data_IF_499149580941
#
_entry.id   IF_499149580941
#
_cell.length_a   1.000
_cell.length_b   1.000
_cell.length_c   1.000
_cell.angle_alpha   90.00
_cell.angle_beta   90.00
_cell.angle_gamma   90.00
#
_symmetry.space_group_name_H-M   'P 1'
#
loop_
_entity.id
_entity.type
_entity.pdbx_description
1 polymer ?
#
# COMPACT_ATOMS: atom_id res chain seq x y z
N UNK A 1 -8.67 -12.58 -14.39
CA UNK A 1 -7.57 -11.55 -15.34
C UNK A 1 -7.72 -10.48 -15.48
N UNK A 2 -6.95 -9.88 -14.73
CA UNK A 2 -7.38 -8.66 -14.75
C UNK A 2 -6.18 -7.45 -15.24
N UNK A 3 -6.73 -7.18 -16.39
CA UNK A 3 -5.94 -6.27 -17.28
C UNK A 3 -5.69 -5.03 -16.49
N UNK A 4 -4.30 -4.85 -16.45
CA UNK A 4 -3.39 -3.73 -16.04
C UNK A 4 -3.61 -2.80 -17.61
N UNK A 5 -4.22 -3.75 -18.63
CA UNK A 5 -3.73 -3.07 -19.73
C UNK A 5 -4.88 -2.46 -20.62
N UNK A 6 -5.54 -1.48 -20.16
CA UNK A 6 -6.16 -0.73 -20.64
C UNK A 6 -6.62 0.58 -19.78
N UNK A 7 -5.57 1.25 -20.72
CA UNK A 7 -5.32 2.50 -20.23
C UNK A 7 -6.80 3.41 -20.02
N UNK A 8 -7.03 4.19 -19.01
CA UNK A 8 -8.02 5.14 -18.94
C UNK A 8 -7.66 6.33 -19.87
N UNK A 9 -8.55 6.36 -20.55
CA UNK A 9 -7.80 8.27 -20.93
C UNK A 9 -7.87 9.38 -20.34
N UNK A 10 -7.17 10.60 -19.75
CA UNK A 10 -7.10 11.40 -19.11
C UNK A 10 -8.57 11.99 -19.49
N UNK A 11 -9.15 12.38 -18.08
CA UNK A 11 -10.85 13.29 -18.27
C UNK A 11 -10.52 14.90 -18.54
N UNK A 12 -9.67 15.13 -18.20
CA UNK A 12 -9.05 16.45 -18.31
C UNK A 12 -7.79 16.96 -18.81
N UNK A 13 -7.53 18.15 -19.61
CA UNK A 13 -6.36 18.95 -20.35
C UNK A 13 -4.95 18.76 -19.19
N UNK A 14 -5.59 19.41 -18.13
CA UNK A 14 -4.46 19.80 -16.64
C UNK A 14 -4.41 17.96 -16.24
N UNK A 15 -3.17 16.87 -17.13
CA UNK A 15 -2.38 15.93 -16.81
C UNK A 15 -1.48 15.42 -16.35
N UNK A 16 -0.66 14.73 -14.76
CA UNK A 16 0.29 14.90 -14.31
C UNK A 16 0.73 13.58 -14.73
N UNK A 17 1.91 13.25 -15.68
CA UNK A 17 2.29 12.33 -16.57
C UNK A 17 3.62 11.73 -15.34
N UNK A 18 4.09 12.45 -14.88
CA UNK A 18 5.33 11.88 -14.06
C UNK A 18 5.83 10.71 -13.09
N UNK A 19 7.15 10.85 -12.69
CA UNK A 19 7.46 9.26 -11.57
C UNK A 19 7.18 9.67 -10.65
N UNK A 20 5.85 9.63 -9.50
CA UNK A 20 5.44 9.57 -8.38
C UNK A 20 4.71 8.30 -7.39
N UNK A 21 5.44 8.91 -6.85
CA UNK A 21 4.50 8.05 -5.01
C UNK A 21 3.41 9.10 -4.31
N UNK A 22 1.94 9.50 -4.35
CA UNK A 22 1.54 10.30 -3.86
C UNK A 22 0.57 9.71 -2.70
N UNK A 23 0.57 10.11 -1.59
CA UNK A 23 0.06 9.49 -0.58
C UNK A 23 -0.58 10.58 0.10
N UNK A 24 -2.52 10.47 0.30
CA UNK A 24 -3.58 11.10 0.31
C UNK A 24 -3.40 10.67 2.24
N UNK A 25 -3.31 12.16 2.72
CA UNK A 25 -3.59 11.63 4.30
C UNK A 25 -4.66 12.38 4.68
N UNK A 26 -5.98 11.86 5.05
CA UNK A 26 -6.74 12.52 5.50
C UNK A 26 -7.68 12.82 6.94
N UNK A 27 -7.75 13.81 7.49
CA UNK A 27 -7.64 14.18 8.67
C UNK A 27 -9.35 13.43 8.98
N UNK A 28 -9.40 12.10 9.71
CA UNK A 28 -11.11 11.95 10.82
C UNK A 28 -11.38 12.12 11.36
N UNK A 29 -10.46 13.40 11.91
CA UNK A 29 -11.83 13.90 13.22
C UNK A 29 -13.09 14.69 13.33
N UNK A 30 -13.76 14.81 14.00
CA UNK A 30 -14.88 15.64 14.07
C UNK A 30 -14.84 17.21 14.00
N UNK A 31 -13.37 17.36 13.77
CA UNK A 31 -13.61 19.41 12.85
C UNK A 31 -13.97 19.00 11.73
N UNK A 32 -14.12 18.35 11.13
CA UNK A 32 -14.63 18.51 9.91
C UNK A 32 -15.94 17.76 10.26
N UNK A 33 -17.40 18.53 9.98
CA UNK A 33 -18.63 17.51 9.63
C UNK A 33 -18.20 16.27 8.95
N UNK A 34 -19.79 15.66 8.66
CA UNK A 34 -19.43 14.82 7.52
C UNK A 34 -19.81 14.80 6.04
N UNK A 35 -20.29 16.46 6.22
CA UNK A 35 -20.63 17.03 4.93
C UNK A 35 -19.70 18.11 4.67
N UNK A 36 -18.42 18.56 5.86
CA UNK A 36 -17.19 19.17 4.99
C UNK A 36 -16.10 17.87 4.67
N UNK A 37 -16.30 16.72 5.14
CA UNK A 37 -15.68 15.08 5.15
C UNK A 37 -15.85 14.80 3.30
N UNK A 38 -17.23 14.69 3.03
CA UNK A 38 -17.54 14.89 1.99
C UNK A 38 -16.66 15.79 0.93
N UNK A 39 -16.68 17.34 0.78
CA UNK A 39 -15.78 17.74 0.54
C UNK A 39 -14.87 17.22 0.27
N UNK A 40 -14.06 17.22 1.44
CA UNK A 40 -12.50 16.38 1.30
C UNK A 40 -12.19 15.43 -0.03
N UNK A 41 -13.18 14.28 0.32
CA UNK A 41 -13.51 13.41 -0.46
C UNK A 41 -13.10 13.97 -1.95
N UNK A 42 -14.45 14.03 -1.73
CA UNK A 42 -14.43 14.82 -3.17
C UNK A 42 -12.72 15.47 -4.03
N UNK A 43 -12.46 16.31 -3.48
CA UNK A 43 -11.16 17.11 -3.47
C UNK A 43 -10.18 16.19 -3.76
N UNK A 44 -10.32 15.50 -3.37
CA UNK A 44 -9.03 13.80 -3.63
C UNK A 44 -9.58 13.12 -4.76
N UNK A 45 -10.31 13.08 -5.31
CA UNK A 45 -10.69 12.35 -5.97
C UNK A 45 -11.03 13.23 -7.76
N UNK A 46 -11.12 14.38 -7.55
CA UNK A 46 -10.75 15.29 -8.34
C UNK A 46 -9.61 15.95 -8.81
N UNK A 47 -8.56 15.41 -7.86
CA UNK A 47 -6.93 15.31 -7.79
C UNK A 47 -6.65 14.20 -8.62
N UNK A 48 -7.34 13.41 -7.92
CA UNK A 48 -6.81 11.99 -8.68
C UNK A 48 -7.14 11.46 -10.46
N UNK A 49 -8.53 12.12 -10.41
CA UNK A 49 -8.83 12.61 -12.11
C UNK A 49 -7.38 12.90 -13.19
N UNK A 50 -6.49 14.31 -11.93
CA UNK A 50 -5.70 14.97 -13.02
C UNK A 50 -4.49 14.07 -13.03
N UNK A 51 -4.32 12.91 -12.32
CA UNK A 51 -2.82 12.24 -12.72
C UNK A 51 -2.73 10.94 -13.33
N UNK A 52 -2.10 10.96 -13.34
CA UNK A 52 -1.63 9.60 -14.70
C UNK A 52 -1.59 8.41 -13.86
N UNK A 53 -2.31 7.72 -13.04
CA UNK A 53 -2.43 6.58 -12.07
C UNK A 53 -2.64 5.39 -12.71
N UNK A 54 -0.81 4.59 -12.45
CA UNK A 54 -0.55 3.32 -12.80
C UNK A 54 0.70 2.72 -11.96
N UNK A 55 0.75 1.60 -11.92
CA UNK A 55 2.37 1.33 -11.62
C UNK A 55 3.57 1.88 -12.10
N UNK A 56 3.27 2.63 -13.33
CA UNK A 56 4.62 3.25 -14.02
C UNK A 56 4.65 4.51 -14.18
N UNK A 57 3.91 5.32 -13.84
CA UNK A 57 3.41 6.54 -13.77
C UNK A 57 3.46 7.32 -12.38
N UNK A 58 1.88 7.02 -11.95
CA UNK A 58 1.75 7.86 -10.77
C UNK A 58 0.76 6.55 -9.53
N UNK A 59 1.94 6.58 -9.13
CA UNK A 59 0.96 5.20 -7.86
C UNK A 59 0.56 6.36 -6.72
N UNK A 60 -0.90 5.80 -6.39
CA UNK A 60 -1.28 6.43 -4.84
C UNK A 60 -1.73 5.91 -3.86
N UNK A 61 -1.49 6.30 -2.45
CA UNK A 61 -2.37 5.63 -1.53
C UNK A 61 -3.31 6.31 -0.36
N UNK A 62 -4.00 6.03 0.20
CA UNK A 62 -5.50 6.54 0.66
C UNK A 62 -5.08 6.67 1.93
N UNK A 63 -5.00 7.35 3.30
CA UNK A 63 -5.03 6.67 4.71
C UNK A 63 -6.00 7.72 5.51
N UNK A 64 -7.13 7.04 5.95
CA UNK A 64 -7.67 8.75 7.14
C UNK A 64 -7.24 8.28 8.47
N UNK A 65 -6.64 9.07 8.53
CA UNK A 65 -6.39 9.09 10.16
C UNK A 65 -7.02 10.35 11.46
N UNK A 66 -7.02 8.82 12.58
CA UNK A 66 -7.96 10.02 13.55
C UNK A 66 -7.23 8.95 14.82
N UNK A 67 -7.48 8.62 15.85
CA UNK A 67 -6.15 7.73 16.74
C UNK A 67 -5.42 6.63 16.14
N UNK A 68 -5.96 6.23 15.36
CA UNK A 68 -4.99 5.48 14.21
C UNK A 68 -4.90 5.89 12.98
N UNK A 69 -4.46 4.97 12.22
CA UNK A 69 -4.34 5.07 10.74
C UNK A 69 -5.31 4.13 9.91
N UNK A 70 -6.32 4.02 8.91
CA UNK A 70 -6.55 2.95 8.09
C UNK A 70 -6.50 3.29 6.61
N UNK A 71 -5.65 2.83 5.95
CA UNK A 71 -5.41 2.50 4.50
C UNK A 71 -6.10 2.04 3.54
N UNK A 72 -7.18 3.04 2.78
CA UNK A 72 -7.89 2.01 1.77
C UNK A 72 -7.36 1.63 0.46
N UNK A 73 -6.49 2.78 0.34
CA UNK A 73 -5.65 2.24 -1.08
C UNK A 73 -4.00 2.13 -0.46
N UNK A 74 -3.29 1.26 -1.19
CA UNK A 74 -1.99 0.57 -0.90
C UNK A 74 -0.97 1.49 -2.38
N UNK A 75 -0.05 1.79 -2.61
CA UNK A 75 0.73 1.90 -3.82
C UNK A 75 0.18 1.09 -4.63
N UNK A 76 0.71 -0.38 -3.98
CA UNK A 76 0.81 -1.39 -4.79
C UNK A 76 -0.36 -1.82 -5.70
N UNK A 77 -1.64 -1.68 -4.97
CA UNK A 77 -3.03 -1.68 -5.20
C UNK A 77 -2.61 -1.31 -7.13
N UNK A 78 -2.98 -2.49 -8.12
CA UNK A 78 -3.34 -3.08 -9.32
C UNK A 78 -4.78 -2.70 -9.53
N UNK A 79 -5.45 -1.96 -9.67
CA UNK A 79 -6.56 -1.42 -10.09
C UNK A 79 -7.08 -0.02 -11.15
N UNK A 80 -7.69 -0.44 -11.72
CA UNK A 80 -8.32 0.41 -12.23
C UNK A 80 -8.28 1.82 -12.13
N UNK A 81 -7.93 2.80 -12.50
CA UNK A 81 -8.02 4.47 -11.73
C UNK A 81 -9.51 4.63 -11.17
N UNK A 82 -10.77 4.74 -12.36
CA UNK A 82 -12.45 4.40 -11.80
C UNK A 82 -12.16 3.59 -10.36
N UNK A 83 -11.66 2.54 -10.28
CA UNK A 83 -12.18 1.91 -8.93
C UNK A 83 -11.24 2.25 -7.51
N UNK A 84 -10.26 3.21 -7.95
CA UNK A 84 -9.26 3.48 -6.87
C UNK A 84 -10.33 5.03 -6.90
N UNK A 85 -10.64 5.80 -7.53
CA UNK A 85 -11.47 6.87 -7.41
C UNK A 85 -12.77 6.50 -6.44
N UNK A 86 -13.43 5.33 -6.82
CA UNK A 86 -14.68 4.82 -6.29
C UNK A 86 -14.35 4.53 -4.38
N UNK A 87 -13.22 3.75 -4.90
CA UNK A 87 -12.72 3.67 -3.04
C UNK A 87 -12.17 4.78 -2.15
N UNK A 88 -11.96 6.00 -2.97
CA UNK A 88 -12.03 6.86 -2.56
C UNK A 88 -12.92 8.19 -2.33
N UNK A 89 -13.50 8.02 -2.88
CA UNK A 89 -15.50 8.03 -2.69
C UNK A 89 -16.15 7.62 -1.28
N UNK A 90 -16.09 6.34 -1.06
CA UNK A 90 -16.69 5.49 -0.06
C UNK A 90 -15.66 5.46 0.79
N UNK A 91 -14.70 6.47 1.45
CA UNK A 91 -13.93 6.45 2.69
C UNK A 91 -15.19 6.55 3.83
N UNK A 92 -15.10 6.15 4.92
CA UNK A 92 -16.02 6.37 6.16
C UNK A 92 -15.78 7.59 6.82
N UNK A 93 -16.48 8.63 7.13
CA UNK A 93 -16.09 9.47 8.27
C UNK A 93 -16.62 8.38 9.24
N UNK A 94 -15.37 9.11 9.94
CA UNK A 94 -14.79 8.46 11.47
C UNK A 94 -15.47 9.33 12.48
N UNK A 95 -15.07 10.66 12.28
CA UNK A 95 -16.00 11.74 13.00
C UNK A 95 -15.30 12.05 14.60
N UNK A 96 -14.04 11.40 14.62
CA UNK A 96 -13.65 10.97 16.07
C UNK A 96 -12.75 12.12 16.93
N UNK A 97 -12.64 12.13 17.75
CA UNK A 97 -12.39 13.35 19.27
C UNK A 97 -10.75 13.54 18.60
N UNK A 98 -9.96 12.35 18.11
CA UNK A 98 -8.70 12.78 18.31
C UNK A 98 -8.30 12.42 16.42
N UNK A 99 -7.60 13.26 15.74
CA UNK A 99 -6.74 13.12 14.66
C UNK A 99 -5.39 12.89 14.90
N UNK A 100 -4.48 11.99 14.64
CA UNK A 100 -2.71 12.28 14.82
C UNK A 100 -2.23 12.31 14.29
N UNK A 101 -1.99 12.80 13.82
CA UNK A 101 -0.70 13.26 12.75
C UNK A 101 0.60 12.90 12.97
N UNK A 102 0.92 12.66 13.75
CA UNK A 102 2.14 11.68 14.62
C UNK A 102 1.86 10.70 14.33
N UNK A 103 1.17 9.87 14.58
CA UNK A 103 0.68 8.29 14.25
C UNK A 103 0.52 8.40 12.01
N UNK A 104 0.12 9.24 12.52
CA UNK A 104 0.22 9.26 10.30
C UNK A 104 1.21 9.08 9.87
N UNK A 105 1.98 9.79 10.04
CA UNK A 105 3.62 10.64 9.61
C UNK A 105 4.23 9.18 10.21
N UNK A 106 3.99 8.53 11.16
CA UNK A 106 4.51 7.41 11.63
C UNK A 106 4.30 6.20 10.75
N UNK A 107 3.08 6.10 10.23
CA UNK A 107 2.59 5.03 9.57
C UNK A 107 3.08 5.18 8.41
N UNK A 108 3.42 6.59 7.98
CA UNK A 108 3.81 6.81 6.27
C UNK A 108 5.32 5.88 6.44
N UNK A 109 5.93 6.57 7.25
CA UNK A 109 7.37 6.23 6.87
C UNK A 109 7.56 4.68 7.34
N UNK A 110 7.17 4.06 8.06
CA UNK A 110 7.55 2.49 8.78
C UNK A 110 6.46 1.59 7.84
N UNK A 111 5.09 2.20 7.39
CA UNK A 111 4.27 1.19 6.49
C UNK A 111 4.17 0.99 4.85
N UNK A 112 4.22 2.40 4.69
CA UNK A 112 3.82 2.82 3.02
C UNK A 112 5.49 3.03 2.82
N UNK A 113 6.21 3.93 3.15
CA UNK A 113 7.67 3.56 2.58
C UNK A 113 8.77 2.97 3.46
N UNK A 114 8.43 2.18 4.16
CA UNK A 114 9.17 1.01 4.78
C UNK A 114 10.54 0.55 4.26
N UNK A 115 10.26 0.41 2.71
CA UNK A 115 10.92 0.07 2.02
C UNK A 115 10.73 0.88 0.46
N UNK A 116 12.19 1.13 -0.07
CA UNK A 116 12.40 2.06 -1.46
C UNK A 116 12.21 0.83 -2.31
N UNK A 117 11.32 0.60 -3.13
CA UNK A 117 11.48 -0.37 -4.10
C UNK A 117 10.96 0.41 -5.04
N UNK A 118 10.99 1.60 -5.46
CA UNK A 118 10.93 2.82 -6.83
C UNK A 118 11.71 3.87 -6.54
N UNK A 119 13.11 3.97 -6.89
CA UNK A 119 13.99 4.81 -6.14
C UNK A 119 13.46 6.16 -7.54
N UNK A 120 13.25 5.26 -8.61
CA UNK A 120 13.24 6.63 -9.68
C UNK A 120 12.14 7.87 -9.61
N UNK A 121 10.90 7.18 -8.54
CA UNK A 121 9.85 8.07 -8.65
C UNK A 121 10.12 8.95 -7.34
N UNK A 122 9.66 10.52 -7.18
CA UNK A 122 9.67 11.19 -5.91
C UNK A 122 8.32 10.65 -5.04
N UNK A 123 8.48 11.18 -4.28
CA UNK A 123 7.87 9.90 -2.95
C UNK A 123 7.13 11.69 -2.22
N UNK A 124 5.85 11.79 -2.48
CA UNK A 124 5.06 12.63 -1.58
C UNK A 124 4.19 12.24 -0.84
N UNK A 125 4.09 13.00 0.72
CA UNK A 125 2.66 12.90 1.18
C UNK A 125 2.08 13.97 1.58
N UNK A 126 0.71 13.86 1.01
CA UNK A 126 -0.28 15.03 0.76
C UNK A 126 -1.42 15.12 2.45
N UNK A 127 -0.95 16.29 3.34
CA UNK A 127 -1.07 15.96 4.78
C UNK A 127 -2.48 17.12 4.56
N UNK A 128 -3.45 15.81 4.60
CA UNK A 128 -4.73 17.27 4.70
C UNK A 128 -5.21 17.59 6.56
N UNK A 129 -4.96 18.25 7.08
CA UNK A 129 -4.83 18.65 7.87
C UNK A 129 -6.78 19.65 8.80
N UNK A 130 -7.25 19.33 9.43
CA UNK A 130 -8.01 19.80 10.17
C UNK A 130 -8.05 20.51 11.55
N UNK A 131 -7.07 19.84 12.35
CA UNK A 131 -7.47 19.30 13.63
C UNK A 131 -6.39 20.09 14.48
N UNK A 132 -5.84 19.72 15.78
CA UNK A 132 -5.03 19.69 16.84
C UNK A 132 -4.99 18.42 16.94
N UNK A 133 -3.86 17.54 17.80
CA UNK A 133 -3.47 16.63 18.36
C UNK A 133 -3.60 16.77 19.56
N UNK A 134 -3.33 15.78 20.71
CA UNK A 134 -3.06 16.29 21.69
C UNK A 134 -1.43 16.32 22.28
N UNK A 135 -1.37 16.92 22.71
CA UNK A 135 0.18 17.78 22.94
C UNK A 135 0.92 16.56 23.19
N UNK A 136 0.91 15.43 23.95
CA UNK A 136 1.50 14.34 24.50
C UNK A 136 1.91 13.47 23.60
N UNK A 137 1.25 13.40 22.35
CA UNK A 137 1.15 13.33 20.78
C UNK A 137 2.47 13.94 20.36
N UNK A 138 2.06 14.97 19.84
CA UNK A 138 2.91 15.99 19.11
C UNK A 138 4.37 16.05 19.17
N UNK A 139 4.37 15.91 20.56
CA UNK A 139 5.82 15.90 21.48
C UNK A 139 7.23 14.97 20.19
N UNK A 140 6.31 13.73 19.85
CA UNK A 140 6.98 12.70 18.88
C UNK A 140 6.85 13.23 17.91
N UNK A 141 6.44 13.81 17.04
CA UNK A 141 6.58 14.38 15.78
C UNK A 141 7.79 14.61 15.05
N UNK A 142 8.63 15.15 15.70
CA UNK A 142 10.10 15.62 14.72
C UNK A 142 10.56 13.96 14.10
N UNK A 143 10.88 13.50 15.26
CA UNK A 143 11.72 12.36 14.81
C UNK A 143 10.87 11.64 13.30
N UNK A 144 10.23 11.89 13.28
CA UNK A 144 9.12 10.75 12.36
C UNK A 144 9.14 11.55 11.02
N UNK A 145 9.18 13.03 10.91
CA UNK A 145 9.27 14.16 9.60
C UNK A 145 10.59 13.74 9.32
N UNK A 146 11.62 13.93 10.49
CA UNK A 146 13.36 13.45 10.02
C UNK A 146 13.35 12.32 9.20
N UNK A 147 12.17 11.37 9.41
CA UNK A 147 12.43 9.79 9.17
C UNK A 147 12.41 10.01 7.61
N UNK A 148 10.89 10.58 7.43
CA UNK A 148 10.50 10.82 6.39
C UNK A 148 11.51 11.63 5.30
N UNK A 149 11.92 12.67 5.65
CA UNK A 149 12.89 13.29 4.96
C UNK A 149 14.51 12.35 4.52
N UNK A 150 14.97 11.87 5.62
CA UNK A 150 15.91 10.99 5.20
C UNK A 150 15.88 10.03 4.25
N UNK A 151 14.68 9.29 4.18
CA UNK A 151 14.23 9.09 2.84
C UNK A 151 13.55 9.99 1.49
N UNK A 152 13.64 10.95 1.64
CA UNK A 152 13.46 11.34 0.24
C UNK A 152 11.99 11.87 0.59
N UNK A 153 11.38 11.67 1.47
CA UNK A 153 9.69 11.82 1.12
C UNK A 153 8.84 13.43 1.61
N UNK A 154 8.41 13.74 0.62
CA UNK A 154 8.32 15.60 1.30
C UNK A 154 7.01 15.21 2.02
N UNK A 155 6.49 16.32 2.59
CA UNK A 155 5.47 16.06 3.47
C UNK A 155 4.78 17.79 2.89
N UNK A 156 3.85 17.41 2.33
CA UNK A 156 3.02 19.13 2.02
C UNK A 156 1.62 18.94 2.66
N UNK A 157 1.54 19.90 3.42
CA UNK A 157 0.63 19.83 4.52
C UNK A 157 -0.12 20.91 4.00
N UNK A 158 -1.35 20.55 4.05
CA UNK A 158 -2.71 21.44 3.65
C UNK A 158 -3.37 21.50 4.94
N UNK A 159 -3.93 22.65 5.74
CA UNK A 159 -4.22 23.43 7.10
C UNK A 159 -5.49 23.92 6.43
N UNK A 160 -6.52 23.15 6.31
CA UNK A 160 -8.18 23.68 6.78
C UNK A 160 -8.81 23.72 8.02
N UNK A 161 -9.53 25.16 7.68
CA UNK A 161 -9.71 25.76 9.19
C UNK A 161 -9.03 26.50 10.17
N UNK A 162 -9.88 26.40 11.24
CA UNK A 162 -9.21 27.78 11.98
C UNK A 162 -8.80 26.55 13.65
N UNK A 163 -8.97 25.24 13.64
CA UNK A 163 -9.00 24.44 14.32
C UNK A 163 -7.24 23.86 13.93
N UNK A 164 -6.72 23.75 12.52
CA UNK A 164 -5.51 23.37 12.81
C UNK A 164 -4.63 24.09 13.45
N UNK A 165 -3.67 22.73 13.85
CA UNK A 165 -2.15 23.12 14.33
C UNK A 165 -1.48 24.44 13.64
N UNK A 166 -0.98 25.42 13.37
CA UNK A 166 -0.34 26.03 12.72
C UNK A 166 1.34 26.08 13.36
N UNK A 167 1.35 26.03 14.17
CA UNK A 167 2.71 25.13 14.68
C UNK A 167 3.45 24.30 14.12
N UNK A 168 2.25 23.14 13.73
CA UNK A 168 2.80 21.86 13.68
C UNK A 168 3.00 21.81 12.11
N UNK A 169 2.33 22.12 11.18
CA UNK A 169 2.83 22.71 9.80
C UNK A 169 4.15 23.69 9.69
N UNK A 170 3.93 24.46 10.26
CA UNK A 170 5.85 25.47 10.59
C UNK A 170 7.04 24.55 10.78
N UNK A 171 6.63 23.14 11.56
CA UNK A 171 7.81 22.71 11.83
C UNK A 171 8.29 21.25 11.03
N UNK A 172 7.05 21.17 10.19
CA UNK A 172 6.99 20.49 8.94
C UNK A 172 7.41 21.02 7.86
N UNK A 173 7.10 22.42 7.68
CA UNK A 173 8.11 23.31 6.53
C UNK A 173 9.63 23.55 6.58
N UNK A 174 10.09 23.66 7.70
CA UNK A 174 11.22 23.90 8.64
C UNK A 174 12.15 22.69 8.43
N UNK A 175 11.49 21.37 7.70
CA UNK A 175 12.48 20.35 7.67
C UNK A 175 12.66 20.03 6.66
N UNK A 176 12.48 20.50 5.39
CA UNK A 176 12.98 20.50 3.95
C UNK A 176 12.41 21.72 3.23
N UNK A 177 13.12 22.34 2.13
CA UNK A 177 12.79 23.39 1.41
C UNK A 177 11.10 22.99 0.47
N UNK A 178 11.40 21.93 0.20
CA UNK A 178 9.88 20.89 -0.64
C UNK A 178 8.74 20.94 0.59
N UNK A 179 8.62 20.85 1.52
CA UNK A 179 7.42 20.92 2.10
C UNK A 179 6.73 22.03 2.53
N UNK A 180 6.14 22.53 1.27
CA UNK A 180 5.68 23.62 1.23
C UNK A 180 4.13 23.44 2.18
N UNK A 181 3.43 24.79 2.94
CA UNK A 181 2.33 24.31 3.25
C UNK A 181 1.39 25.02 2.49
N UNK A 182 0.27 24.68 2.50
CA UNK A 182 -1.15 25.24 1.94
C UNK A 182 -1.93 25.67 3.38
N UNK A 183 -2.45 26.91 3.22
CA UNK A 183 -3.38 27.00 4.66
C UNK A 183 -4.49 27.76 4.01
N UNK A 184 -5.99 26.92 4.30
CA UNK A 184 -7.03 27.44 3.74
C UNK A 184 -8.12 27.70 4.73
N UNK A 185 -9.24 28.81 4.80
CA UNK A 185 -10.02 29.18 4.96
C UNK A 185 -11.04 28.12 5.79
N UNK A 186 -11.29 27.21 4.77
CA UNK A 186 -12.39 25.89 4.72
C UNK A 186 -12.27 24.97 3.62
N UNK A 187 -13.00 23.91 3.79
CA UNK A 187 -12.85 23.11 2.76
C UNK A 187 -13.36 23.30 1.19
N UNK A 188 -14.04 24.38 1.57
CA UNK A 188 -14.07 25.45 0.14
C UNK A 188 -13.82 26.08 -0.53
N UNK A 189 -12.67 26.39 -0.13
CA UNK A 189 -11.31 26.73 -0.88
C UNK A 189 -10.78 25.59 -1.70
N UNK A 190 -10.69 24.09 -1.39
CA UNK A 190 -9.62 22.88 -1.78
C UNK A 190 -9.95 22.91 -3.22
N UNK A 191 -11.38 23.27 -3.76
CA UNK A 191 -11.69 23.36 -5.23
C UNK A 191 -10.60 24.42 -5.59
N UNK A 192 -10.16 25.42 -5.17
CA UNK A 192 -10.07 26.97 -6.02
C UNK A 192 -8.39 26.38 -5.86
N UNK A 193 -7.94 25.72 -4.96
CA UNK A 193 -6.12 25.17 -4.86
C UNK A 193 -5.52 24.26 -5.15
N UNK A 194 -6.64 23.51 -6.17
CA UNK A 194 -6.40 22.14 -6.28
C UNK A 194 -5.75 22.06 -7.70
N UNK A 195 -5.56 22.77 -8.49
CA UNK A 195 -4.99 22.48 -9.97
C UNK A 195 -3.50 23.19 -9.46
N UNK A 196 -3.45 24.38 -8.02
CA UNK A 196 -1.82 25.00 -7.92
C UNK A 196 -1.07 23.91 -6.99
N UNK A 197 -1.99 23.28 -6.24
CA UNK A 197 -1.18 21.64 -5.51
C UNK A 197 -0.80 21.12 -6.48
N UNK A 198 -1.48 20.45 -7.40
CA UNK A 198 -1.16 19.65 -8.25
C UNK A 198 0.09 19.82 -9.37
N UNK A 199 0.07 21.17 -9.96
CA UNK A 199 1.26 21.79 -10.44
C UNK A 199 2.60 21.38 -9.25
N UNK A 200 2.32 22.25 -8.27
CA UNK A 200 3.39 21.94 -7.32
C UNK A 200 3.80 20.49 -6.68
N UNK A 201 2.51 19.50 -6.80
CA UNK A 201 3.52 18.55 -6.86
C UNK A 201 4.10 17.58 -8.13
N UNK A 202 3.56 17.63 -9.00
CA UNK A 202 3.91 17.46 -10.37
C UNK A 202 5.06 17.86 -10.63
N UNK A 203 5.89 19.48 -10.48
CA UNK A 203 6.58 19.89 -10.73
C UNK A 203 8.39 19.35 -10.12
N UNK A 204 7.62 18.90 -8.45
CA UNK A 204 8.61 17.84 -8.05
C UNK A 204 9.39 16.55 -8.41
N UNK A 205 8.10 16.24 -9.17
CA UNK A 205 8.42 14.63 -9.94
C UNK A 205 9.47 14.44 -10.98
N UNK A 206 10.03 13.78 -11.17
CA UNK A 206 10.58 13.47 -12.59
C UNK A 206 9.91 13.22 -14.20
N UNK A 207 10.33 13.33 -15.08
CA UNK A 207 9.66 13.12 -16.26
C UNK A 207 9.69 10.88 -16.26
N UNK A 208 8.76 10.75 -17.05
CA UNK A 208 8.85 9.67 -17.62
C UNK A 208 9.92 9.16 -18.07
N UNK A 209 10.66 8.65 -18.58
CA UNK A 209 11.53 8.23 -19.55
C UNK A 209 10.99 8.63 -21.06
N UNK A 210 11.12 8.59 -21.80
CA UNK A 210 10.39 8.62 -23.26
C UNK A 210 10.46 7.07 -23.73
N UNK A 211 9.66 6.74 -24.36
CA UNK A 211 9.28 5.03 -25.04
C UNK A 211 10.44 4.94 -26.16
N UNK A 212 11.46 4.32 -25.71
CA UNK A 212 12.40 3.49 -26.51
C UNK A 212 11.41 3.18 -27.88
N UNK A 213 11.67 3.81 -28.81
CA UNK A 213 11.33 3.38 -30.24
C UNK A 213 12.13 2.19 -30.02
N UNK A 214 11.21 1.06 -30.60
CA UNK A 214 11.56 -0.20 -31.02
C UNK A 214 12.66 -0.42 -32.08
N UNK A 215 13.51 -0.85 -32.06
CA UNK A 215 14.44 -0.71 -33.38
C UNK A 215 14.09 -1.65 -34.87
N UNK A 216 13.99 -0.60 -35.52
CA UNK A 216 13.59 -1.18 -36.96
C UNK A 216 13.85 -2.41 -36.66
N UNK A 217 12.73 -3.76 -36.62
CA UNK A 217 12.64 -4.83 -37.31
C UNK A 217 12.93 -5.21 -38.59
N UNK A 218 14.73 -5.79 -38.33
CA UNK A 218 15.16 -6.30 -39.88
C UNK A 218 14.76 -7.28 -40.44
N UNK A 219 13.61 -7.04 -41.52
CA UNK A 219 13.20 -8.41 -42.66
C UNK A 219 14.18 -9.15 -42.92
N UNK A 220 13.51 -10.64 -41.82
CA UNK A 220 14.24 -11.96 -42.17
C UNK A 220 13.70 -12.32 -43.36
N UNK A 221 14.13 -12.62 -44.53
CA UNK A 221 14.41 -13.50 -45.36
C UNK A 221 14.01 -14.80 -45.93
N UNK A 222 12.70 -15.50 -45.72
CA UNK A 222 12.55 -16.72 -45.55
C UNK A 222 12.93 -17.53 -46.61
N UNK A 223 13.94 -17.99 -46.03
CA UNK A 223 14.84 -19.56 -46.53
C UNK A 223 13.83 -21.00 -46.07
N UNK A 224 13.24 -21.77 -47.00
CA UNK A 224 12.26 -22.71 -46.36
C UNK A 224 13.14 -23.96 -45.80
N UNK A 225 13.04 -24.43 -44.68
CA UNK A 225 12.86 -25.95 -44.55
C UNK A 225 12.66 -26.36 -43.35
N UNK A 226 11.97 -27.31 -43.02
CA UNK A 226 11.50 -28.50 -42.53
C UNK A 226 10.67 -28.28 -41.22
N UNK A 227 9.53 -29.14 -40.99
CA UNK A 227 9.09 -29.34 -39.83
C UNK A 227 9.22 -29.60 -38.64
N UNK A 228 8.87 -28.69 -37.13
CA UNK A 228 8.43 -30.32 -35.89
C UNK A 228 7.75 -28.78 -35.49
N UNK A 229 6.58 -29.76 -34.76
CA UNK A 229 5.36 -29.02 -34.31
C UNK A 229 6.11 -29.29 -32.78
N UNK A 230 6.83 -27.73 -32.55
CA UNK A 230 6.35 -27.73 -30.84
C UNK A 230 5.22 -26.83 -30.49
N UNK A 231 4.34 -27.48 -29.71
CA UNK A 231 3.72 -26.75 -28.68
C UNK A 231 4.21 -26.45 -27.43
N UNK A 232 4.62 -25.08 -28.08
CA UNK A 232 4.67 -24.31 -26.56
C UNK A 232 3.72 -23.24 -26.70
N UNK A 233 2.89 -22.98 -26.20
CA UNK A 233 2.19 -21.87 -25.76
C UNK A 233 3.04 -20.98 -24.94
N UNK A 234 2.38 -19.33 -24.99
CA UNK A 234 3.75 -18.82 -24.52
C UNK A 234 3.87 -19.12 -22.93
N UNK A 235 5.08 -19.29 -22.55
CA UNK A 235 5.66 -18.82 -21.09
C UNK A 235 5.32 -17.97 -20.30
N UNK A 236 4.08 -18.28 -19.59
CA UNK A 236 3.70 -17.09 -19.01
C UNK A 236 5.17 -17.15 -17.64
N UNK A 237 5.79 -15.75 -17.73
CA UNK A 237 6.88 -15.66 -16.64
C UNK A 237 6.25 -16.05 -15.06
N UNK A 238 6.67 -17.01 -14.59
CA UNK A 238 6.18 -17.44 -13.10
C UNK A 238 6.92 -16.60 -12.02
N UNK A 239 5.62 -15.98 -11.23
CA UNK A 239 5.87 -14.76 -10.57
C UNK A 239 6.15 -16.07 -9.37
N UNK A 240 7.40 -15.96 -8.67
CA UNK A 240 7.35 -16.79 -7.38
C UNK A 240 7.52 -15.74 -6.89
N UNK A 241 5.95 -16.31 -5.72
CA UNK A 241 5.81 -16.12 -4.45
C UNK A 241 5.57 -16.69 -3.21
N UNK A 242 6.08 -16.00 -2.68
CA UNK A 242 5.92 -16.69 -0.72
C UNK A 242 5.37 -16.71 0.14
N UNK A 243 4.06 -17.31 0.56
CA UNK A 243 3.48 -17.69 1.46
C UNK A 243 3.25 -17.72 2.63
N UNK A 244 3.37 -17.23 3.63
CA UNK A 244 3.21 -17.93 4.90
C UNK A 244 1.92 -18.24 5.72
N UNK A 245 1.38 -19.30 6.04
CA UNK A 245 0.00 -19.67 7.07
C UNK A 245 0.20 -19.45 8.35
N UNK A 246 -0.42 -18.52 8.95
CA UNK A 246 0.02 -18.79 10.20
C UNK A 246 -1.08 -18.86 10.84
N UNK A 247 -1.01 -20.08 11.63
CA UNK A 247 -2.59 -21.10 12.51
C UNK A 247 -2.80 -20.82 13.83
N UNK A 248 -3.72 -20.17 14.31
CA UNK A 248 -3.35 -20.17 15.72
C UNK A 248 -4.15 -21.57 16.54
N UNK A 249 -3.50 -22.35 17.14
CA UNK A 249 -3.81 -23.80 17.99
C UNK A 249 -3.67 -23.59 18.75
N UNK A 250 -4.81 -22.30 19.36
CA UNK A 250 -4.63 -22.07 21.32
C UNK A 250 -6.23 -23.01 21.85
N UNK A 251 -6.33 -22.97 23.23
CA UNK A 251 -7.29 -23.65 24.22
C UNK A 251 -8.41 -23.03 23.24
N UNK A 252 -8.49 -21.83 23.22
CA UNK A 252 -9.62 -21.16 22.97
C UNK A 252 -10.26 -21.12 21.40
N UNK A 253 -9.27 -21.72 20.61
CA UNK A 253 -10.23 -22.06 18.97
C UNK A 253 -10.95 -23.75 19.53
N UNK A 254 -9.95 -24.39 20.35
CA UNK A 254 -10.17 -25.65 20.37
C UNK A 254 -9.56 -26.48 19.45
N UNK A 255 -10.03 -27.51 19.67
CA UNK A 255 -9.56 -28.96 18.22
C UNK A 255 -10.12 -29.01 16.86
N UNK A 256 -11.39 -29.23 17.26
CA UNK A 256 -12.79 -28.93 16.50
C UNK A 256 -12.79 -27.79 15.50
N UNK A 257 -12.39 -26.59 15.66
CA UNK A 257 -12.39 -25.31 15.05
C UNK A 257 -11.10 -25.22 14.37
N UNK A 258 -9.62 -25.49 15.10
CA UNK A 258 -8.10 -25.51 14.49
C UNK A 258 -8.81 -26.61 13.03
N UNK A 259 -9.28 -27.67 13.50
CA UNK A 259 -9.44 -28.45 11.93
C UNK A 259 -10.14 -27.71 10.84
N UNK A 260 -11.70 -26.77 10.87
CA UNK A 260 -12.03 -26.31 10.46
C UNK A 260 -10.79 -25.08 9.29
N UNK A 261 -10.11 -25.02 10.70
CA UNK A 261 -8.81 -23.48 10.18
C UNK A 261 -7.94 -24.51 8.90
N UNK A 262 -7.83 -25.81 9.47
CA UNK A 262 -6.66 -26.44 9.03
C UNK A 262 -7.20 -27.06 6.98
N UNK A 263 -8.28 -27.45 7.36
CA UNK A 263 -9.37 -27.76 5.82
C UNK A 263 -9.30 -26.53 5.07
N UNK A 264 -9.62 -25.18 5.72
CA UNK A 264 -9.92 -23.97 4.56
C UNK A 264 -9.00 -23.41 4.16
N UNK A 265 -7.33 -23.72 4.77
CA UNK A 265 -5.91 -23.66 4.41
C UNK A 265 -5.84 -24.67 3.43
N UNK A 266 -6.09 -26.24 3.62
CA UNK A 266 -6.06 -27.30 2.78
C UNK A 266 -6.89 -26.75 1.16
N UNK A 267 -7.86 -26.04 1.63
CA UNK A 267 -8.40 -25.71 -0.05
C UNK A 267 -7.86 -24.71 -0.79
N UNK A 268 -7.59 -23.67 -0.01
CA UNK A 268 -6.95 -22.41 -0.53
C UNK A 268 -5.54 -22.27 -0.97
N UNK A 269 -4.94 -23.61 -0.58
CA UNK A 269 -3.51 -24.76 -0.79
C UNK A 269 -3.79 -25.28 -2.37
N UNK A 270 -4.66 -25.98 -2.05
CA UNK A 270 -5.07 -26.61 -3.16
C UNK A 270 -5.89 -25.66 -4.58
N UNK A 271 -5.97 -24.53 -4.38
CA UNK A 271 -5.92 -23.73 -5.57
C UNK A 271 -4.98 -22.82 -5.94
N UNK A 272 -3.67 -23.33 -4.91
CA UNK A 272 -2.51 -22.49 -5.60
C UNK A 272 -1.81 -23.36 -6.77
N UNK A 273 -0.73 -22.09 -7.38
CA UNK A 273 0.25 -22.96 -8.05
C UNK A 273 1.61 -23.46 -7.19
N UNK A 274 1.70 -24.53 -6.58
CA UNK A 274 2.78 -24.71 -5.84
C UNK A 274 4.11 -25.83 -6.24
N UNK A 275 4.74 -24.66 -6.28
CA UNK A 275 6.10 -25.77 -6.56
C UNK A 275 7.59 -24.49 -6.80
N UNK A 276 8.87 -25.77 -6.76
CA UNK A 276 10.36 -24.72 -6.47
C UNK A 276 10.20 -23.86 -7.22
N UNK A 277 9.54 -23.07 -8.56
CA UNK A 277 9.55 -22.05 -9.17
C UNK A 277 8.19 -21.60 -9.54
N UNK A 278 7.95 -21.61 -8.72
CA UNK A 278 6.48 -20.58 -8.35
C UNK A 278 6.17 -20.33 -6.78
N UNK A 279 5.30 -20.50 -6.43
CA UNK A 279 4.50 -20.28 -5.09
C UNK A 279 5.07 -21.46 -4.05
N UNK A 280 5.65 -20.91 -2.95
CA UNK A 280 6.56 -21.33 -2.08
C UNK A 280 5.26 -21.07 -0.61
N UNK A 281 5.54 -21.93 0.12
CA UNK A 281 4.69 -22.24 1.29
C UNK A 281 5.44 -22.44 2.58
N UNK A 282 5.58 -21.37 3.87
CA UNK A 282 5.36 -21.62 5.31
C UNK A 282 3.80 -21.84 5.88
N UNK A 283 4.25 -23.05 6.65
CA UNK A 283 3.00 -22.97 7.69
C UNK A 283 3.85 -22.87 9.20
N UNK A 284 2.89 -21.91 10.02
CA UNK A 284 3.16 -22.01 11.13
C UNK A 284 1.89 -22.32 12.24
N UNK A 285 2.04 -23.50 13.21
CA UNK A 285 1.05 -23.15 14.20
C UNK A 285 1.44 -22.24 15.57
N UNK A 286 0.90 -21.55 16.23
CA UNK A 286 0.93 -20.78 17.12
C UNK A 286 -0.23 -20.60 18.58
N UNK A 287 0.64 -20.36 19.70
CA UNK A 287 -0.47 -20.33 20.77
C UNK A 287 0.69 -19.56 21.77
N UNK A 288 0.98 -20.18 22.72
CA UNK A 288 1.97 -19.83 23.60
C UNK A 288 3.03 -19.49 22.75
N UNK A 289 3.73 -21.01 22.25
CA UNK A 289 4.79 -20.78 21.23
C UNK A 289 4.50 -21.05 19.82
N UNK A 290 5.74 -21.09 19.00
CA UNK A 290 5.35 -20.64 17.73
C UNK A 290 6.11 -22.39 17.15
N UNK A 291 5.26 -22.89 16.38
CA UNK A 291 5.72 -24.68 15.88
C UNK A 291 5.74 -24.09 14.23
N UNK A 292 6.70 -24.73 13.70
CA UNK A 292 7.03 -24.35 12.26
C UNK A 292 6.34 -25.67 11.93
N UNK A 293 5.18 -26.14 10.45
CA UNK A 293 4.60 -27.34 10.35
C UNK A 293 5.38 -27.45 8.94
N UNK A 294 6.33 -26.19 8.35
CA UNK A 294 7.20 -26.51 6.84
C UNK A 294 6.93 -25.03 6.77
N UNK A 295 8.72 -25.54 6.24
CA UNK A 295 9.07 -23.74 5.62
C UNK A 295 9.68 -23.88 4.01
N UNK A 296 9.32 -22.60 3.74
CA UNK A 296 10.15 -22.37 2.25
C UNK A 296 11.53 -23.14 2.03
N UNK A 297 12.44 -23.29 2.51
CA UNK A 297 13.77 -23.92 2.27
C UNK A 297 14.06 -25.00 2.44
N UNK A 298 12.88 -26.22 2.45
CA UNK A 298 12.64 -27.77 1.79
C UNK A 298 11.94 -27.55 0.86
N UNK A 299 12.36 -28.95 -0.40
CA UNK A 299 12.07 -28.54 -1.30
C UNK A 299 10.81 -29.20 -1.66
N UNK A 300 9.85 -28.30 -2.07
CA UNK A 300 8.38 -28.02 -1.94
C UNK A 300 7.53 -28.80 -3.55
N UNK A 301 6.73 -30.26 -3.34
CA UNK A 301 5.74 -29.97 -4.57
C UNK A 301 4.51 -29.63 -3.55
N UNK A 302 3.49 -29.27 -4.58
CA UNK A 302 2.03 -29.07 -4.09
C UNK A 302 1.46 -30.45 -3.11
N UNK A 303 1.74 -31.74 -3.69
CA UNK A 303 1.37 -32.83 -3.24
C UNK A 303 1.79 -32.85 -1.77
N UNK A 304 3.51 -32.41 -1.68
CA UNK A 304 4.08 -32.84 -0.16
C UNK A 304 3.26 -31.62 0.48
N UNK A 305 3.50 -30.29 0.37
CA UNK A 305 2.68 -29.35 1.51
C UNK A 305 1.10 -29.74 1.43
N UNK A 306 0.57 -29.97 0.57
CA UNK A 306 -0.80 -30.96 0.69
C UNK A 306 -0.69 -31.73 2.01
N UNK A 307 0.27 -32.85 1.63
CA UNK A 307 -0.12 -33.79 2.88
C UNK A 307 0.25 -33.65 4.35
N UNK A 308 1.93 -32.23 4.36
CA UNK A 308 2.23 -31.82 5.56
C UNK A 308 0.95 -31.29 5.95
N UNK A 309 -0.36 -30.36 5.28
CA UNK A 309 -0.68 -29.96 6.02
C UNK A 309 -1.74 -30.66 6.52
N UNK A 310 -2.76 -31.95 6.25
CA UNK A 310 -2.98 -32.85 6.86
C UNK A 310 -3.07 -33.13 7.95
N UNK A 311 -1.62 -33.32 8.38
CA UNK A 311 -0.97 -34.35 9.42
C UNK A 311 -1.02 -32.75 10.22
N UNK A 312 -0.99 -32.00 10.16
CA UNK A 312 -0.68 -30.90 11.47
C UNK A 312 -1.82 -31.20 12.10
N UNK A 313 -1.51 -31.66 13.40
CA UNK A 313 -2.03 -31.90 14.70
C UNK A 313 -2.13 -30.10 15.42
N UNK A 314 -3.36 -30.73 16.20
CA UNK A 314 -4.06 -29.48 17.09
C UNK A 314 -2.81 -29.28 18.14
N UNK A 315 -2.26 -28.44 18.67
CA UNK A 315 -1.15 -28.54 19.72
C UNK A 315 -2.13 -28.18 21.23
N UNK A 316 -2.58 -27.19 20.99
CA UNK A 316 -3.17 -26.44 22.41
C UNK A 316 -2.71 -25.66 22.87
N UNK A 317 -2.22 -24.76 24.07
CA UNK A 317 -2.00 -23.63 24.54
C UNK A 317 -2.70 -22.55 25.48
N UNK A 318 -2.79 -22.59 26.92
CA UNK A 318 -3.13 -21.84 27.27
C UNK A 318 -3.22 -20.13 27.24
N UNK A 319 -2.77 -19.37 26.05
CA UNK A 319 -2.70 -18.27 25.96
C UNK A 319 -1.91 -18.22 24.25
N UNK A 320 -2.68 -16.67 23.72
CA UNK A 320 -2.27 -16.46 22.03
C UNK A 320 -1.20 -15.37 22.10
N UNK A 321 -0.14 -15.76 21.74
CA UNK A 321 1.11 -14.65 21.31
C UNK A 321 1.19 -14.66 20.01
N UNK A 322 -0.10 -13.89 19.22
CA UNK A 322 0.27 -13.32 17.89
C UNK A 322 1.19 -12.78 17.53
N UNK A 323 2.13 -11.69 18.49
CA UNK A 323 2.95 -10.66 18.40
C UNK A 323 4.56 -11.63 18.14
N UNK A 324 4.45 -12.49 18.78
CA UNK A 324 5.78 -13.87 18.57
C UNK A 324 5.88 -14.33 17.58
N UNK A 325 4.65 -14.80 16.94
CA UNK A 325 4.29 -15.14 15.84
C UNK A 325 4.71 -14.66 14.60
N UNK A 326 3.93 -13.28 14.54
CA UNK A 326 4.74 -12.67 13.48
C UNK A 326 6.27 -12.09 13.49
N UNK A 327 6.41 -11.58 15.04
CA UNK A 327 7.85 -11.74 15.02
C UNK A 327 8.57 -12.97 14.46
N UNK A 328 8.43 -14.26 14.53
CA UNK A 328 9.14 -15.11 14.17
C UNK A 328 8.82 -15.02 12.67
N UNK A 329 7.81 -14.68 11.83
CA UNK A 329 7.60 -14.75 10.60
C UNK A 329 8.51 -13.80 9.76
N UNK A 330 8.97 -12.22 10.53
CA UNK A 330 9.63 -11.29 10.25
C UNK A 330 11.18 -12.12 10.09
N UNK A 331 11.68 -12.85 11.28
CA UNK A 331 12.99 -13.05 11.69
C UNK A 331 13.13 -14.04 10.96
N UNK A 332 12.84 -15.36 10.97
CA UNK A 332 12.91 -16.45 10.33
C UNK A 332 12.58 -17.05 8.79
N UNK A 333 11.06 -17.08 8.70
CA UNK A 333 10.36 -16.91 7.27
C UNK A 333 11.07 -16.24 6.25
N UNK A 334 11.03 -14.85 6.52
CA UNK A 334 11.57 -13.95 4.91
C UNK A 334 12.81 -13.65 5.57
N UNK A 335 13.44 -14.07 6.09
CA UNK A 335 15.03 -13.73 6.13
C UNK A 335 15.79 -14.78 5.35
N UNK A 336 16.69 -13.54 4.85
CA UNK A 336 17.33 -14.51 3.64
C UNK A 336 18.30 -15.62 4.13
#
# INVERSE_FOLDING_TARGET
>A
PYMEDTPEPPLHDLYCSKLLDLVFLLDGSSKLSEAEFEALKVFVVNMMERLHISQKRIRVALVEYHEGSHAYIQLQDRKRPSELRRIASQVKYAGSAVASTTEVLKYTLFQIFSKVDRPEASRIALLLMASQEPRKLARNLVPYVQGLKRKKVIVVPVGIGPHVNLMQIRLIEKQAPENKAFVLSSVDELEQQRDEIISYLCDLAPEAPAPTQPPPVAQVTVGPVHLEVSSLGPKRNSMVLDVVFVLEGSDQIGEANFNKSREFMEEVIQRMDVGQDSIHITVLQYSYTVTVESAFRETQSKGDILQRVREIRYQGGNSTRTGLALQYVREHSFSA
#
